data_IF_305900875455
#
_entry.id   IF_305900875455
#
_cell.length_a   1.000
_cell.length_b   1.000
_cell.length_c   1.000
_cell.angle_alpha   90.00
_cell.angle_beta   90.00
_cell.angle_gamma   90.00
#
_symmetry.space_group_name_H-M   'P 1'
#
loop_
_entity.id
_entity.type
_entity.pdbx_description
1 polymer ?
#
# COMPACT_ATOMS: atom_id res chain seq x y z
N UNK A 1 16.74 -33.00 5.24
CA UNK A 1 17.75 -32.22 4.51
C UNK A 1 17.41 -32.27 2.88
N UNK A 2 16.84 -33.30 2.59
CA UNK A 2 16.75 -33.10 0.92
C UNK A 2 15.60 -32.19 0.58
N UNK A 3 14.56 -32.08 1.66
CA UNK A 3 13.63 -30.56 1.29
C UNK A 3 14.34 -29.63 1.61
N UNK A 4 15.06 -29.28 2.46
CA UNK A 4 15.97 -28.33 2.34
C UNK A 4 17.12 -27.46 1.12
N UNK A 5 17.40 -28.86 0.17
CA UNK A 5 18.64 -28.49 -0.72
C UNK A 5 17.62 -28.64 -2.49
N UNK A 6 16.19 -29.15 -1.75
CA UNK A 6 14.86 -28.80 -2.94
C UNK A 6 14.52 -27.40 -2.70
N UNK A 7 14.60 -26.95 -1.63
CA UNK A 7 13.80 -25.46 -1.99
C UNK A 7 14.72 -24.45 -2.36
N UNK A 8 16.08 -24.86 -2.14
CA UNK A 8 16.71 -23.96 -2.53
C UNK A 8 17.35 -23.56 -3.67
N UNK A 9 17.08 -25.18 -4.03
CA UNK A 9 17.26 -24.99 -5.78
C UNK A 9 15.87 -24.41 -6.76
N UNK A 10 15.18 -24.20 -6.39
CA UNK A 10 13.64 -23.71 -6.11
C UNK A 10 13.68 -22.29 -6.29
N UNK A 11 14.80 -21.72 -5.70
CA UNK A 11 14.98 -19.82 -5.15
C UNK A 11 14.97 -19.41 -6.94
N UNK A 12 14.41 -18.65 -7.19
CA UNK A 12 14.28 -17.71 -8.03
C UNK A 12 15.24 -16.23 -7.67
N UNK A 13 16.04 -15.72 -8.33
CA UNK A 13 16.14 -14.66 -8.36
C UNK A 13 15.19 -13.39 -7.78
N UNK A 14 13.91 -13.31 -8.24
CA UNK A 14 13.24 -12.18 -8.39
C UNK A 14 12.62 -12.61 -6.54
N UNK A 15 12.73 -13.81 -6.03
CA UNK A 15 12.32 -14.13 -4.70
C UNK A 15 13.32 -13.93 -3.64
N UNK A 16 14.85 -13.69 -3.96
CA UNK A 16 15.98 -13.28 -2.92
C UNK A 16 15.84 -11.43 -3.34
N UNK A 17 15.46 -11.02 -4.10
CA UNK A 17 15.37 -9.20 -4.23
C UNK A 17 14.06 -9.30 -3.32
N UNK A 18 12.77 -10.06 -3.28
CA UNK A 18 11.88 -9.28 -2.41
C UNK A 18 12.31 -9.75 -1.05
N UNK A 19 13.02 -10.48 -0.37
CA UNK A 19 13.62 -10.55 0.83
C UNK A 19 14.67 -9.47 1.18
N UNK A 20 15.35 -9.04 0.36
CA UNK A 20 16.59 -8.41 0.67
C UNK A 20 14.95 -6.89 0.53
N UNK A 21 14.06 -6.76 -0.29
CA UNK A 21 13.33 -5.12 0.08
C UNK A 21 12.74 -5.86 0.93
N UNK A 22 11.90 -7.19 1.37
CA UNK A 22 11.18 -7.06 2.70
C UNK A 22 12.07 -7.09 4.53
N UNK A 23 13.60 -7.21 3.84
CA UNK A 23 14.10 -7.43 5.08
C UNK A 23 14.58 -5.44 5.32
N UNK A 24 14.67 -4.98 4.05
CA UNK A 24 14.94 -3.66 4.10
C UNK A 24 13.92 -2.55 5.06
N UNK A 25 12.67 -3.04 4.50
CA UNK A 25 11.19 -2.40 4.69
C UNK A 25 11.14 -2.42 6.53
N UNK A 26 11.28 -3.62 7.14
CA UNK A 26 11.65 -4.24 8.52
C UNK A 26 12.79 -3.45 9.49
N UNK A 27 13.96 -3.65 8.58
CA UNK A 27 14.92 -2.41 9.24
C UNK A 27 14.76 -1.19 9.25
N UNK A 28 13.79 -0.29 8.07
CA UNK A 28 13.52 1.05 8.65
C UNK A 28 12.16 1.12 9.30
N UNK A 29 11.51 0.40 9.24
CA UNK A 29 10.06 -0.02 10.30
C UNK A 29 10.81 0.16 12.22
N UNK A 30 11.65 -0.54 11.88
CA UNK A 30 12.73 -1.07 13.72
C UNK A 30 13.79 0.06 14.11
N UNK A 31 14.55 0.14 12.67
CA UNK A 31 15.47 1.18 13.17
C UNK A 31 15.65 2.70 12.96
N UNK A 32 14.54 3.09 11.65
CA UNK A 32 14.17 4.37 12.09
C UNK A 32 12.72 5.03 12.36
N UNK A 33 11.79 3.86 12.89
CA UNK A 33 10.98 4.05 13.61
C UNK A 33 9.80 4.74 12.44
N UNK A 34 10.52 4.39 11.16
CA UNK A 34 9.27 5.17 9.76
C UNK A 34 7.98 3.91 10.11
N UNK A 35 6.85 4.66 10.42
CA UNK A 35 5.74 4.15 10.46
C UNK A 35 5.71 2.36 10.86
N UNK A 36 6.37 1.68 11.48
CA UNK A 36 6.38 0.27 11.90
C UNK A 36 4.78 -0.30 11.84
N UNK A 37 3.76 0.32 12.00
CA UNK A 37 2.72 -0.40 11.82
C UNK A 37 2.23 -0.47 10.15
N UNK A 38 2.79 -0.24 9.57
CA UNK A 38 3.10 -0.05 8.26
C UNK A 38 3.98 -1.14 7.69
N UNK A 39 5.15 -0.75 7.22
CA UNK A 39 5.99 -1.65 7.19
C UNK A 39 6.27 -2.46 7.76
N UNK A 40 6.51 -3.15 8.98
CA UNK A 40 6.78 -4.43 9.41
C UNK A 40 5.50 -5.68 8.61
N UNK A 41 4.22 -5.02 8.61
CA UNK A 41 3.43 -6.36 8.16
C UNK A 41 3.72 -6.26 6.59
N UNK A 42 4.19 -4.97 6.05
CA UNK A 42 4.70 -5.41 4.39
C UNK A 42 5.90 -6.01 4.31
N UNK A 43 6.74 -6.12 5.23
CA UNK A 43 8.10 -6.36 5.04
C UNK A 43 7.41 -7.65 5.39
N UNK A 44 7.10 -8.22 6.35
CA UNK A 44 6.75 -9.34 6.56
C UNK A 44 6.29 -10.27 5.82
N UNK A 45 5.22 -9.72 4.90
CA UNK A 45 4.09 -10.22 4.16
C UNK A 45 4.96 -10.61 2.66
N UNK A 46 6.15 -9.78 2.54
CA UNK A 46 6.97 -9.99 1.34
C UNK A 46 7.79 -10.94 1.34
N UNK A 47 8.06 -11.34 2.08
CA UNK A 47 9.19 -12.46 2.76
C UNK A 47 8.31 -13.43 2.93
N UNK A 48 7.18 -13.71 3.63
CA UNK A 48 6.62 -14.83 3.48
C UNK A 48 5.57 -15.16 2.55
N UNK A 49 5.13 -14.18 1.35
CA UNK A 49 4.54 -14.78 0.53
C UNK A 49 5.74 -15.63 -0.70
N UNK A 50 6.87 -15.24 -0.84
CA UNK A 50 7.89 -15.05 -1.58
C UNK A 50 8.36 -16.29 -0.89
N UNK A 51 7.93 -16.64 -0.01
CA UNK A 51 8.93 -18.67 0.59
C UNK A 51 8.64 -19.67 -0.34
N UNK A 52 9.68 -20.51 -1.08
CA UNK A 52 9.43 -21.47 -1.82
C UNK A 52 8.62 -22.25 -0.66
N UNK A 53 7.69 -22.89 -1.59
CA UNK A 53 6.88 -24.54 -0.43
C UNK A 53 6.57 -23.97 0.75
N UNK A 54 6.09 -22.88 1.43
CA UNK A 54 5.21 -22.64 2.37
C UNK A 54 3.91 -22.61 2.31
N UNK A 55 3.48 -22.74 0.95
CA UNK A 55 1.68 -22.49 1.38
C UNK A 55 1.31 -21.22 1.37
N UNK A 56 2.13 -20.45 2.18
CA UNK A 56 1.84 -19.18 2.61
C UNK A 56 0.79 -18.27 1.56
N UNK A 57 1.40 -18.49 0.50
CA UNK A 57 1.09 -17.65 -1.12
C UNK A 57 -0.42 -17.71 -0.79
N UNK A 58 -0.97 -19.06 -0.84
CA UNK A 58 -1.97 -19.80 -0.91
C UNK A 58 -3.23 -18.76 -0.17
N UNK A 59 -2.91 -19.24 1.04
CA UNK A 59 -3.94 -18.62 1.82
C UNK A 59 -3.75 -17.08 2.07
N UNK A 60 -2.76 -16.22 1.67
CA UNK A 60 -2.84 -15.14 1.01
C UNK A 60 -3.17 -14.52 -0.06
N UNK A 61 -3.48 -15.30 -0.80
CA UNK A 61 -3.85 -15.59 -2.20
C UNK A 61 -5.96 -15.57 -2.07
N UNK A 62 -6.15 -16.38 -1.09
CA UNK A 62 -7.60 -16.10 -0.57
C UNK A 62 -8.06 -15.33 0.20
N UNK A 63 -6.72 -14.90 1.17
CA UNK A 63 -7.25 -13.69 1.66
C UNK A 63 -7.75 -12.37 0.98
N UNK A 64 -6.89 -12.33 0.10
CA UNK A 64 -6.59 -10.88 -0.71
C UNK A 64 -7.74 -11.56 -1.72
N UNK A 65 -8.44 -12.26 -2.31
CA UNK A 65 -10.09 -12.80 -2.69
C UNK A 65 -11.08 -12.64 -2.13
N UNK A 66 -10.96 -12.95 -0.85
CA UNK A 66 -12.22 -12.50 -0.11
C UNK A 66 -12.25 -10.88 0.53
N UNK A 67 -10.73 -10.83 0.85
CA UNK A 67 -11.05 -9.35 1.65
C UNK A 67 -11.08 -8.12 0.65
N UNK A 68 -9.59 -8.04 -0.31
CA UNK A 68 -10.09 -7.23 -1.21
C UNK A 68 -10.52 -6.86 -2.47
N UNK A 69 -10.67 -8.52 -3.44
CA UNK A 69 -11.03 -8.04 -4.55
C UNK A 69 -12.37 -8.48 -4.95
N UNK A 70 -13.03 -9.34 -4.17
CA UNK A 70 -14.36 -9.98 -4.28
C UNK A 70 -15.52 -9.42 -2.51
N UNK A 71 -14.27 -9.18 -1.61
CA UNK A 71 -15.74 -8.73 -0.20
C UNK A 71 -15.57 -7.10 0.30
N UNK A 72 -14.19 -6.64 -0.45
CA UNK A 72 -14.19 -5.18 0.36
C UNK A 72 -13.86 -5.01 1.59
N UNK A 73 -13.73 -6.20 2.28
CA UNK A 73 -13.93 -6.40 3.18
C UNK A 73 -12.83 -5.67 4.54
N UNK A 74 -11.83 -5.99 4.17
CA UNK A 74 -10.65 -5.49 4.30
C UNK A 74 -10.37 -3.76 4.21
N UNK A 75 -10.53 -3.16 3.07
CA UNK A 75 -10.41 -1.91 3.15
C UNK A 75 -11.73 -1.11 4.07
N UNK A 76 -12.97 -1.61 4.17
CA UNK A 76 -14.09 -1.48 5.22
C UNK A 76 -13.49 -0.98 6.60
N UNK A 77 -12.46 -2.39 6.82
CA UNK A 77 -12.12 -2.71 8.08
C UNK A 77 -10.93 -1.40 8.44
N UNK A 78 -10.04 -1.09 7.42
CA UNK A 78 -9.15 -0.15 7.74
C UNK A 78 -9.44 1.01 7.92
N UNK A 79 -10.90 1.44 7.03
CA UNK A 79 -11.05 2.65 7.28
C UNK A 79 -11.76 2.92 8.62
N UNK A 80 -12.21 1.71 9.33
CA UNK A 80 -13.05 1.91 10.68
C UNK A 80 -11.57 2.40 11.46
N UNK A 81 -10.84 0.94 11.46
CA UNK A 81 -9.72 1.20 12.44
C UNK A 81 -8.84 2.60 12.07
N UNK A 82 -8.27 3.29 11.44
CA UNK A 82 -7.59 4.78 11.06
C UNK A 82 -8.56 5.44 11.44
N UNK A 83 -10.07 5.50 11.37
CA UNK A 83 -10.91 6.51 11.67
C UNK A 83 -10.89 6.67 13.29
N UNK A 84 -10.85 5.42 13.64
CA UNK A 84 -10.82 5.35 15.35
C UNK A 84 -9.31 5.80 15.64
N UNK A 85 -8.25 5.61 15.13
CA UNK A 85 -6.82 6.15 15.51
C UNK A 85 -6.76 7.98 14.97
N UNK A 86 -7.22 8.41 14.39
CA UNK A 86 -6.90 9.52 14.28
C UNK A 86 -7.58 10.58 15.07
N UNK A 87 -6.29 11.82 15.56
CA UNK A 87 -6.40 12.88 16.83
C UNK A 87 -6.67 13.93 15.99
N UNK A 88 -8.02 14.05 16.40
CA UNK A 88 -8.44 15.28 16.03
C UNK A 88 -8.24 16.53 16.91
N UNK A 89 -7.68 16.81 17.93
CA UNK A 89 -7.49 17.94 19.09
C UNK A 89 -6.23 19.14 18.16
N UNK A 90 -5.41 18.44 17.12
CA UNK A 90 -4.32 19.71 16.69
C UNK A 90 -5.21 20.36 15.41
N UNK A 91 -6.23 19.56 15.04
CA UNK A 91 -7.04 20.35 13.66
C UNK A 91 -8.19 21.12 14.62
N UNK A 92 -8.73 20.76 15.51
CA UNK A 92 -9.89 21.56 16.51
C UNK A 92 -8.89 22.70 17.54
N UNK A 93 -7.91 22.90 17.70
CA UNK A 93 -7.53 23.41 18.37
C UNK A 93 -6.32 24.74 17.15
N UNK A 94 -6.33 24.03 16.49
CA UNK A 94 -5.73 25.09 15.26
C UNK A 94 -6.35 25.01 13.76
N UNK A 95 -7.67 25.64 13.87
CA UNK A 95 -8.10 25.46 12.30
C UNK A 95 -7.36 25.68 11.18
N UNK A 96 -6.27 26.93 11.48
CA UNK A 96 -5.51 26.31 10.18
C UNK A 96 -4.88 25.73 9.34
N UNK A 97 -4.96 24.46 10.41
CA UNK A 97 -4.44 23.13 9.79
C UNK A 97 -5.36 22.44 8.49
N UNK A 98 -6.65 23.16 8.62
CA UNK A 98 -7.33 23.15 7.67
C UNK A 98 -7.09 23.09 6.06
N UNK A 99 -5.91 24.23 5.63
CA UNK A 99 -5.26 25.07 4.57
C UNK A 99 -4.42 23.41 3.85
N UNK A 100 -3.60 22.80 4.47
CA UNK A 100 -2.84 21.52 4.34
C UNK A 100 -4.03 20.58 3.86
N UNK A 101 -4.73 20.02 3.89
CA UNK A 101 -6.11 19.54 3.23
C UNK A 101 -6.18 20.09 1.99
N UNK A 102 -6.11 21.46 2.08
CA UNK A 102 -6.86 22.21 0.81
C UNK A 102 -5.77 21.67 -0.42
N UNK A 103 -4.52 22.02 0.47
CA UNK A 103 -3.28 21.71 -0.80
C UNK A 103 -3.09 20.40 -1.31
N UNK A 104 -3.54 19.60 -0.37
CA UNK A 104 -3.33 17.62 -0.53
C UNK A 104 -4.51 17.86 -2.07
N UNK A 105 -5.16 18.53 -1.75
CA UNK A 105 -6.67 18.42 -2.87
C UNK A 105 -6.50 19.01 -4.23
N UNK A 106 -5.51 20.07 -3.89
CA UNK A 106 -5.38 20.83 -5.13
C UNK A 106 -4.22 19.79 -5.97
N UNK A 107 -3.30 19.00 -5.01
CA UNK A 107 -2.41 18.17 -5.67
C UNK A 107 -2.82 17.36 -6.23
N UNK A 108 -3.74 16.13 -5.70
CA UNK A 108 -4.69 15.16 -6.62
C UNK A 108 -5.36 15.60 -8.04
N UNK A 109 -6.39 16.79 -7.90
CA UNK A 109 -6.56 17.21 -9.24
C UNK A 109 -5.68 17.83 -9.78
N UNK A 110 -4.69 18.37 -9.83
CA UNK A 110 -3.59 18.32 -10.68
C UNK A 110 -2.73 17.45 -11.56
N UNK A 111 -2.56 16.19 -10.64
CA UNK A 111 -2.03 14.88 -10.19
C UNK A 111 -3.20 14.48 -11.81
N UNK A 112 -4.37 14.56 -11.45
CA UNK A 112 -5.54 13.82 -12.48
C UNK A 112 -5.73 14.70 -13.88
N UNK A 113 -5.61 15.63 -13.87
CA UNK A 113 -5.35 16.30 -14.96
C UNK A 113 -4.38 16.48 -15.63
N UNK A 114 -3.10 16.29 -14.95
CA UNK A 114 -1.68 15.60 -15.74
C UNK A 114 -1.32 14.29 -15.99
N UNK A 115 -2.14 13.11 -15.45
CA UNK A 115 -2.02 12.09 -15.68
C UNK A 115 -2.76 11.66 -17.42
N UNK A 116 -3.67 12.56 -16.99
CA UNK A 116 -5.21 12.43 -18.43
C UNK A 116 -4.37 13.44 -19.70
N UNK A 117 -3.95 14.39 -19.68
CA UNK A 117 -2.78 14.98 -20.40
C UNK A 117 -1.46 13.86 -21.29
N UNK A 118 -1.38 13.47 -20.27
CA UNK A 118 -0.37 11.79 -20.62
C UNK A 118 -1.06 10.76 -21.65
N UNK A 119 -2.02 10.80 -21.71
CA UNK A 119 -2.79 9.74 -22.21
C UNK A 119 -3.69 8.72 -21.61
N UNK A 120 -3.58 8.48 -20.24
CA UNK A 120 -4.13 7.38 -19.23
C UNK A 120 -5.77 8.27 -19.34
N UNK A 121 -6.38 7.21 -19.04
CA UNK A 121 -7.90 6.87 -19.32
C UNK A 121 -8.12 7.56 -18.10
N UNK A 122 -9.69 8.34 -18.01
CA UNK A 122 -10.02 8.89 -16.63
C UNK A 122 -9.94 8.04 -15.45
N UNK A 123 -9.78 6.50 -15.58
CA UNK A 123 -10.19 5.61 -14.71
C UNK A 123 -9.03 5.75 -14.24
N UNK A 124 -7.83 5.51 -14.98
CA UNK A 124 -6.27 5.28 -14.11
C UNK A 124 -5.86 6.68 -13.64
N UNK A 125 -6.12 7.79 -14.78
CA UNK A 125 -5.73 8.89 -14.14
C UNK A 125 -6.53 9.68 -12.73
N UNK A 126 -7.80 8.89 -12.47
CA UNK A 126 -8.06 9.23 -11.12
C UNK A 126 -7.73 8.32 -10.05
N UNK A 127 -7.45 6.73 -10.44
CA UNK A 127 -6.91 5.93 -9.47
C UNK A 127 -5.24 6.54 -9.14
N UNK A 128 -4.72 6.99 -10.29
CA UNK A 128 -3.11 7.67 -10.07
C UNK A 128 -3.47 8.57 -9.14
N UNK A 129 -4.00 9.58 -8.93
CA UNK A 129 -4.39 11.09 -8.53
C UNK A 129 -4.44 10.70 -7.02
N UNK A 130 -5.55 10.18 -6.83
CA UNK A 130 -5.50 9.58 -5.43
C UNK A 130 -4.45 9.05 -4.63
N UNK A 131 -3.55 8.72 -5.24
CA UNK A 131 -2.21 8.67 -4.37
C UNK A 131 -1.59 9.71 -3.30
N UNK A 132 -1.83 10.71 -4.28
CA UNK A 132 -1.79 12.20 -3.57
C UNK A 132 -2.64 12.43 -2.08
N UNK A 133 -3.46 11.45 -1.76
CA UNK A 133 -3.99 11.64 -0.85
C UNK A 133 -3.48 10.99 0.77
N UNK A 134 -2.01 10.64 0.60
CA UNK A 134 -1.28 9.83 1.09
C UNK A 134 -1.86 8.88 2.13
N UNK A 135 -2.84 7.83 1.55
CA UNK A 135 -3.61 6.91 2.16
C UNK A 135 -3.39 6.04 1.26
N UNK A 136 -3.29 4.38 1.60
CA UNK A 136 -2.54 3.34 0.99
C UNK A 136 -4.13 2.37 0.88
N UNK A 137 -4.98 2.47 1.79
CA UNK A 137 -6.06 1.82 1.88
C UNK A 137 -7.28 2.73 0.99
N UNK A 138 -7.44 3.92 0.72
CA UNK A 138 -8.14 4.93 0.17
C UNK A 138 -7.94 4.22 -1.23
N UNK A 139 -6.28 4.20 -1.72
CA UNK A 139 -6.21 4.60 -3.37
C UNK A 139 -6.72 2.92 -3.83
N UNK A 140 -6.48 2.11 -2.87
CA UNK A 140 -6.47 0.21 -3.68
C UNK A 140 -8.46 0.84 -3.57
N UNK A 141 -9.17 0.95 -2.66
CA UNK A 141 -10.19 1.29 -2.73
C UNK A 141 -10.77 1.78 -4.02
N UNK A 142 -10.38 3.06 -4.08
CA UNK A 142 -10.73 3.55 -5.92
C UNK A 142 -10.21 3.23 -7.03
N UNK A 143 -8.59 2.38 -6.68
CA UNK A 143 -8.46 1.69 -8.48
C UNK A 143 -9.44 0.64 -8.29
N UNK A 144 -9.86 0.01 -7.29
CA UNK A 144 -10.68 -1.43 -7.57
C UNK A 144 -12.06 -0.88 -8.16
N UNK A 145 -12.85 0.41 -7.34
CA UNK A 145 -14.35 0.49 -7.92
C UNK A 145 -14.04 1.67 -9.38
N UNK A 146 -12.78 2.04 -9.90
CA UNK A 146 -12.64 2.77 -10.64
C UNK A 146 -11.91 1.27 -11.93
N UNK A 147 -12.03 0.09 -11.41
CA UNK A 147 -11.44 -0.78 -12.22
C UNK A 147 -10.26 -0.73 -12.98
N UNK A 148 -9.15 0.12 -12.60
CA UNK A 148 -8.14 0.58 -13.17
C UNK A 148 -7.32 -0.55 -13.33
N UNK A 149 -6.79 -0.63 -14.81
CA UNK A 149 -5.65 -1.24 -15.27
C UNK A 149 -4.15 -1.51 -14.41
N UNK A 150 -3.94 -0.47 -13.75
CA UNK A 150 -2.84 -0.01 -12.65
C UNK A 150 -3.18 0.05 -11.18
N UNK A 151 -3.71 -1.37 -10.89
CA UNK A 151 -3.90 -1.59 -9.31
C UNK A 151 -2.99 -1.80 -8.79
N UNK A 152 -2.17 -2.73 -9.38
CA UNK A 152 -0.82 -3.26 -8.14
C UNK A 152 0.14 -1.85 -8.51
N UNK A 153 0.30 -1.38 -8.97
CA UNK A 153 1.37 -0.28 -9.16
C UNK A 153 1.06 1.08 -8.65
N UNK A 154 -0.70 1.32 -8.41
CA UNK A 154 -0.85 2.51 -7.79
C UNK A 154 -0.75 2.00 -5.96
N UNK A 155 -1.42 0.41 -5.45
CA UNK A 155 -0.87 -0.09 -4.38
C UNK A 155 0.38 0.05 -4.26
N UNK A 156 1.54 -0.25 -4.17
CA UNK A 156 2.98 -0.42 -4.25
C UNK A 156 3.67 1.04 -3.72
N UNK A 157 2.79 2.21 -5.19
CA UNK A 157 3.42 3.56 -5.11
C UNK A 157 2.49 4.39 -3.93
N UNK A 158 1.46 4.24 -3.70
CA UNK A 158 0.30 4.58 -2.27
C UNK A 158 1.06 4.59 -1.18
N UNK A 159 1.26 3.29 -0.92
CA UNK A 159 1.78 2.08 0.08
C UNK A 159 3.34 3.23 0.59
N UNK A 160 4.23 3.14 -0.42
CA UNK A 160 5.86 3.96 -0.53
C UNK A 160 5.23 5.54 -0.29
N UNK A 161 4.55 5.99 -0.75
CA UNK A 161 4.37 7.60 -0.66
C UNK A 161 4.01 7.26 1.09
N UNK A 162 3.32 7.27 1.41
CA UNK A 162 2.36 7.02 2.64
C UNK A 162 3.67 6.64 3.58
N UNK A 163 4.26 5.67 3.51
CA UNK A 163 5.51 5.54 4.39
C UNK A 163 6.51 6.53 4.51
N UNK A 164 6.64 7.32 2.88
CA UNK A 164 7.84 8.69 3.39
C UNK A 164 6.83 9.94 3.58
N UNK A 165 5.64 10.49 3.97
CA UNK A 165 4.96 11.09 4.42
C UNK A 165 5.58 11.60 5.74
N UNK A 166 5.88 10.98 6.85
CA UNK A 166 6.67 11.64 7.74
C UNK A 166 7.69 11.94 8.19
N UNK A 167 8.64 11.88 6.73
CA UNK A 167 10.05 12.49 6.24
C UNK A 167 9.87 14.20 6.17
#
# INVERSE_FOLDING_TARGET
MEVLYETLLLLSWKQVVMWVIGGLLIYLAISKEMEPTLLLPMGFGAILVNLPLSGAKEVIDILFDIGIEHGELFPLILFIGIGAMIDFEPLLTNPKLMFFGAAAQFGIFFTLCAASFFGFEINDAASIAIIGAADGPTSIFVAQELNSNYLAPIMVAAYSYMALVPI
#
